data_IF_393764933413
#
_entry.id   IF_393764933413
#
_cell.length_a   1.000
_cell.length_b   1.000
_cell.length_c   1.000
_cell.angle_alpha   90.00
_cell.angle_beta   90.00
_cell.angle_gamma   90.00
#
_symmetry.space_group_name_H-M   'P 1'
#
loop_
_entity.id
_entity.type
_entity.pdbx_description
1 polymer ?
#
# COMPACT_ATOMS: atom_id res chain seq x y z
N UNK A 1 4.85 -12.76 -29.41
CA UNK A 1 5.11 -13.94 -28.41
C UNK A 1 6.19 -14.10 -28.13
N UNK A 2 7.10 -13.98 -27.40
CA UNK A 2 8.43 -13.67 -27.32
C UNK A 2 9.10 -15.10 -27.29
N UNK A 3 8.96 -15.86 -26.71
CA UNK A 3 9.78 -17.67 -26.46
C UNK A 3 9.43 -18.04 -27.98
N UNK A 4 8.59 -17.39 -29.18
CA UNK A 4 8.90 -17.98 -30.44
C UNK A 4 10.06 -17.11 -31.36
N UNK A 5 10.36 -16.07 -31.04
CA UNK A 5 11.08 -14.90 -31.58
C UNK A 5 12.04 -15.12 -30.82
N UNK A 6 13.07 -15.54 -29.89
CA UNK A 6 13.97 -15.12 -29.30
C UNK A 6 15.40 -14.39 -29.92
N UNK A 7 16.13 -14.77 -30.80
CA UNK A 7 16.88 -13.99 -31.50
C UNK A 7 16.94 -12.55 -31.88
N UNK A 8 15.58 -12.02 -31.89
CA UNK A 8 14.97 -10.70 -32.00
C UNK A 8 15.36 -9.68 -31.04
N UNK A 9 15.40 -10.82 -29.72
CA UNK A 9 15.91 -10.08 -28.38
C UNK A 9 16.58 -10.17 -27.51
N UNK A 10 17.63 -11.06 -28.33
CA UNK A 10 18.89 -11.58 -27.76
C UNK A 10 19.56 -10.58 -27.53
N UNK A 11 20.01 -9.46 -27.93
CA UNK A 11 20.90 -8.67 -27.98
C UNK A 11 20.10 -7.30 -27.13
N UNK A 12 19.01 -7.67 -26.69
CA UNK A 12 17.85 -6.70 -26.11
C UNK A 12 18.40 -6.99 -24.75
N UNK A 13 18.35 -8.22 -24.39
CA UNK A 13 18.10 -8.88 -22.61
C UNK A 13 19.22 -8.82 -21.97
N UNK A 14 19.59 -9.18 -20.68
CA UNK A 14 20.68 -9.11 -20.50
C UNK A 14 19.85 -10.28 -18.76
N UNK A 15 20.36 -11.31 -18.79
CA UNK A 15 19.99 -12.35 -17.89
C UNK A 15 21.20 -11.85 -16.85
N UNK A 16 20.79 -11.30 -14.82
CA UNK A 16 21.66 -11.74 -14.00
C UNK A 16 21.32 -12.29 -12.80
N UNK A 17 22.44 -12.93 -12.06
CA UNK A 17 22.10 -13.61 -10.52
C UNK A 17 21.40 -12.12 -9.81
N UNK A 18 20.15 -12.97 -8.97
CA UNK A 18 19.23 -12.06 -8.66
C UNK A 18 19.98 -11.08 -7.80
N UNK A 19 21.06 -11.73 -6.78
CA UNK A 19 21.48 -10.81 -5.88
C UNK A 19 22.23 -9.31 -6.62
N UNK A 20 23.00 -9.33 -8.36
CA UNK A 20 23.19 -8.45 -9.07
C UNK A 20 21.96 -7.65 -9.55
N UNK A 21 20.86 -8.21 -9.86
CA UNK A 21 19.67 -7.00 -10.42
C UNK A 21 19.12 -6.77 -9.14
N UNK A 22 18.85 -7.02 -8.13
CA UNK A 22 18.25 -6.67 -6.73
C UNK A 22 19.02 -5.90 -5.66
N UNK A 23 20.77 -5.84 -6.16
CA UNK A 23 21.68 -5.29 -5.18
C UNK A 23 21.35 -3.62 -5.31
N UNK A 24 21.20 -3.28 -3.79
CA UNK A 24 20.76 -2.06 -3.05
C UNK A 24 21.76 -0.93 -3.50
N UNK A 25 22.86 -0.99 -3.82
CA UNK A 25 23.79 -0.57 -4.46
C UNK A 25 23.34 0.60 -6.05
N UNK A 26 23.66 -0.70 -6.78
CA UNK A 26 22.95 -0.67 -8.02
C UNK A 26 21.91 -0.07 -8.24
N UNK A 27 20.63 -0.55 -7.63
CA UNK A 27 19.20 -0.05 -7.81
C UNK A 27 19.29 1.79 -7.46
N UNK A 28 20.05 2.17 -6.12
CA UNK A 28 20.42 3.45 -5.81
C UNK A 28 21.52 4.43 -7.14
N UNK A 29 22.35 3.63 -7.37
CA UNK A 29 23.68 3.93 -8.55
C UNK A 29 22.83 4.45 -9.75
N UNK A 30 22.36 3.54 -10.00
CA UNK A 30 20.77 3.59 -11.76
C UNK A 30 19.90 4.90 -10.98
N UNK A 31 19.78 5.40 -10.07
CA UNK A 31 18.64 6.13 -9.39
C UNK A 31 16.92 5.41 -10.59
N UNK A 32 16.82 4.24 -10.14
CA UNK A 32 15.85 3.10 -10.88
C UNK A 32 14.35 3.99 -10.62
N UNK A 33 13.77 3.83 -11.06
CA UNK A 33 12.31 3.67 -10.68
C UNK A 33 11.44 2.26 -10.29
N UNK A 34 10.97 2.48 -9.49
CA UNK A 34 10.41 1.17 -8.94
C UNK A 34 8.78 1.44 -8.75
N UNK A 35 7.95 0.38 -9.68
CA UNK A 35 6.58 -0.05 -9.39
C UNK A 35 6.56 -1.39 -8.65
N UNK A 36 5.51 -1.64 -7.37
CA UNK A 36 5.49 -2.56 -7.49
C UNK A 36 3.87 -2.96 -6.85
N UNK A 37 3.08 -3.57 -6.53
CA UNK A 37 1.82 -3.96 -5.92
C UNK A 37 2.10 -4.30 -5.07
N UNK A 38 0.71 -3.64 -4.04
CA UNK A 38 0.35 -3.72 -2.75
C UNK A 38 -0.75 -4.69 -2.69
N UNK A 39 -0.99 -5.15 -1.32
CA UNK A 39 -2.16 -5.67 -1.60
C UNK A 39 -2.89 -4.64 -0.44
N UNK A 40 -2.62 -4.17 0.70
CA UNK A 40 -3.44 -2.70 0.92
C UNK A 40 -1.87 -2.38 1.69
N UNK A 41 -2.67 -0.80 1.47
CA UNK A 41 -1.91 0.12 2.33
C UNK A 41 -2.78 0.91 3.09
N UNK A 42 -1.86 1.58 4.44
CA UNK A 42 -3.05 2.83 5.75
C UNK A 42 -3.10 4.27 5.13
N UNK A 43 -3.66 4.94 5.54
CA UNK A 43 -3.96 6.30 5.62
C UNK A 43 -2.70 6.78 5.80
N UNK A 44 -1.82 6.27 6.48
CA UNK A 44 -0.26 6.50 6.88
C UNK A 44 0.86 6.63 5.65
N UNK A 45 0.66 5.53 4.57
CA UNK A 45 1.30 5.09 3.73
C UNK A 45 2.37 4.00 4.14
N UNK A 46 2.12 3.58 4.98
CA UNK A 46 2.61 1.89 5.01
C UNK A 46 2.02 0.75 4.42
N UNK A 47 2.99 -0.30 3.34
CA UNK A 47 2.02 -1.10 2.64
C UNK A 47 2.90 -2.19 3.52
N UNK A 48 1.33 -3.09 2.89
CA UNK A 48 1.36 -4.61 2.97
C UNK A 48 1.39 -5.41 2.04
N UNK A 49 2.55 -6.38 1.56
CA UNK A 49 2.26 -7.10 0.11
C UNK A 49 2.22 -8.48 0.56
N UNK A 50 1.87 -8.58 1.22
CA UNK A 50 2.42 -10.30 2.17
C UNK A 50 1.46 -11.12 2.39
N UNK A 51 0.48 -10.44 3.44
CA UNK A 51 -0.11 -11.31 4.53
C UNK A 51 -1.85 -10.83 4.13
N UNK A 52 -2.67 -11.27 3.82
CA UNK A 52 -3.98 -11.49 3.66
C UNK A 52 -4.60 -11.18 5.39
N UNK A 53 -4.85 -10.31 5.95
CA UNK A 53 -5.30 -9.88 7.39
C UNK A 53 -3.93 -10.64 8.37
N UNK A 54 -2.95 -10.08 8.00
CA UNK A 54 -1.77 -9.78 9.39
C UNK A 54 -1.38 -11.27 9.16
N UNK A 55 -1.84 -12.27 8.38
CA UNK A 55 -1.36 -14.02 8.98
C UNK A 55 -1.67 -14.84 7.73
N UNK A 56 -2.45 -14.36 7.12
CA UNK A 56 -2.22 -15.50 5.57
C UNK A 56 -1.51 -15.28 4.51
N UNK A 57 -0.55 -15.81 4.13
CA UNK A 57 0.85 -15.41 3.44
C UNK A 57 0.22 -15.93 1.78
N UNK A 58 0.41 -14.77 0.71
CA UNK A 58 0.23 -15.21 -0.43
C UNK A 58 1.14 -15.27 -0.81
N UNK A 59 2.26 -14.81 -1.66
CA UNK A 59 3.43 -15.63 -2.08
C UNK A 59 4.82 -15.29 -1.32
N UNK A 60 4.88 -13.99 -1.07
CA UNK A 60 6.36 -13.65 -0.14
C UNK A 60 6.56 -12.38 -0.89
N UNK A 61 7.71 -11.49 0.28
CA UNK A 61 7.73 -9.90 -0.14
C UNK A 61 8.38 -9.80 -1.66
N UNK A 62 9.24 -10.79 -1.85
CA UNK A 62 10.50 -11.20 -3.26
C UNK A 62 11.34 -9.96 -3.06
N UNK A 63 11.41 -9.19 -4.19
CA UNK A 63 12.34 -7.44 -4.39
C UNK A 63 11.60 -6.61 -3.97
N UNK A 64 10.65 -6.69 -3.83
CA UNK A 64 9.95 -5.21 -3.82
C UNK A 64 10.49 -4.54 -2.46
N UNK A 65 10.91 -4.81 -1.53
CA UNK A 65 12.00 -4.22 -0.57
C UNK A 65 13.61 -3.82 -1.01
N UNK A 66 13.93 -4.21 -1.71
CA UNK A 66 14.92 -4.13 -2.37
C UNK A 66 14.95 -2.52 -3.23
N UNK A 67 14.04 -3.02 -4.17
CA UNK A 67 13.46 -1.39 -5.01
C UNK A 67 12.57 -0.70 -4.24
N UNK A 68 12.04 -0.85 -3.27
CA UNK A 68 11.36 0.46 -3.00
C UNK A 68 12.30 1.80 -1.84
N UNK A 69 12.89 1.14 -1.00
CA UNK A 69 14.02 1.43 -0.42
C UNK A 69 15.10 2.15 -0.98
N UNK A 70 15.65 1.58 -2.09
CA UNK A 70 16.62 2.56 -2.84
C UNK A 70 16.42 2.65 -4.13
N UNK A 71 15.65 2.86 -4.60
CA UNK A 71 14.96 4.03 -6.13
C UNK A 71 15.21 4.78 -6.09
N UNK A 72 14.96 5.55 -6.65
CA UNK A 72 14.91 6.56 -6.74
C UNK A 72 13.69 7.64 -6.57
N UNK A 73 12.89 6.73 -6.70
CA UNK A 73 11.37 6.62 -6.86
C UNK A 73 10.54 5.43 -6.79
N UNK A 74 10.05 5.45 -5.15
CA UNK A 74 9.05 3.96 -4.94
C UNK A 74 7.47 4.48 -4.78
N UNK A 75 7.42 3.49 -6.29
CA UNK A 75 5.40 3.31 -6.22
C UNK A 75 5.04 2.66 -5.69
N UNK A 76 3.82 2.22 -5.31
CA UNK A 76 3.38 1.30 -5.18
C UNK A 76 1.57 1.23 -5.98
N UNK A 77 1.32 0.46 -6.30
CA UNK A 77 -0.30 0.80 -7.07
C UNK A 77 -0.98 -0.65 -6.51
N UNK A 78 -2.22 -0.47 -7.02
CA UNK A 78 -3.03 -1.41 -6.69
C UNK A 78 -4.41 -0.63 -7.33
N UNK A 79 -5.71 -2.05 -6.80
CA UNK A 79 -6.89 -1.63 -6.97
C UNK A 79 -7.37 -1.01 -5.28
N UNK A 80 -8.07 -0.02 -5.46
CA UNK A 80 -8.80 0.63 -4.14
C UNK A 80 -9.75 -0.12 -3.46
N UNK A 81 -9.94 -1.36 -4.15
CA UNK A 81 -10.64 -2.29 -3.95
C UNK A 81 -10.73 -3.59 -3.99
N UNK A 82 -11.26 -5.10 -3.21
CA UNK A 82 -11.24 -6.35 -3.41
C UNK A 82 -12.55 -7.04 -3.40
N UNK A 83 -12.25 -7.78 -3.82
CA UNK A 83 -13.89 -9.20 -3.55
C UNK A 83 -15.26 -8.24 -3.95
N UNK A 84 -15.29 -7.42 -4.95
CA UNK A 84 -16.67 -6.79 -5.10
C UNK A 84 -16.74 -5.96 -4.75
N UNK A 85 -15.82 -5.17 -3.65
CA UNK A 85 -16.18 -4.06 -2.87
C UNK A 85 -16.33 -4.28 -1.62
N UNK A 86 -16.26 -5.29 -1.06
CA UNK A 86 -16.49 -6.22 -0.15
C UNK A 86 -14.74 -5.52 0.89
N UNK A 87 -14.06 -5.43 0.28
CA UNK A 87 -12.62 -4.84 1.28
C UNK A 87 -12.15 -3.12 0.44
N UNK A 88 -11.81 -2.98 1.72
CA UNK A 88 -10.78 -1.79 0.98
C UNK A 88 -9.39 -2.13 0.95
N UNK A 89 -8.85 -1.95 0.44
CA UNK A 89 -7.14 -1.88 -0.16
C UNK A 89 -6.66 -0.43 0.65
N UNK A 90 -7.67 0.59 1.32
CA UNK A 90 -6.56 1.74 1.82
C UNK A 90 -7.36 1.14 3.17
N UNK A 91 -6.83 0.97 4.09
CA UNK A 91 -7.81 1.18 5.68
C UNK A 91 -6.72 1.87 6.39
N UNK A 92 -7.43 1.78 8.03
CA UNK A 92 -6.39 2.56 8.84
C UNK A 92 -5.33 2.18 8.99
N UNK A 93 -5.04 1.02 9.49
CA UNK A 93 -3.81 0.35 9.59
C UNK A 93 -3.96 -0.89 8.92
N UNK A 94 -2.26 -1.44 8.10
CA UNK A 94 -2.20 -2.38 7.85
C UNK A 94 -2.06 -3.32 8.57
N UNK A 95 -2.55 -4.61 8.37
CA UNK A 95 -2.62 -5.73 9.00
C UNK A 95 -1.24 -6.23 9.71
N UNK A 96 -0.19 -5.85 8.36
CA UNK A 96 1.25 -6.16 8.09
C UNK A 96 1.90 -5.53 7.74
N UNK A 97 3.31 -5.03 7.93
CA UNK A 97 3.95 -4.12 7.09
C UNK A 97 5.18 -4.77 6.69
N UNK A 98 5.27 -4.55 5.33
CA UNK A 98 6.40 -4.78 4.23
C UNK A 98 7.46 -4.27 4.45
N UNK A 99 6.67 -2.35 4.07
CA UNK A 99 7.24 -1.50 3.57
C UNK A 99 7.12 -0.41 4.30
N UNK A 100 7.65 0.41 5.38
CA UNK A 100 7.50 1.45 6.37
C UNK A 100 7.13 2.80 5.78
N UNK A 101 6.40 3.66 5.99
CA UNK A 101 6.21 4.75 5.07
C UNK A 101 6.86 5.46 4.58
N UNK A 102 8.51 5.82 5.11
CA UNK A 102 9.57 5.74 4.57
C UNK A 102 10.18 5.35 3.47
N UNK A 103 9.44 3.84 2.82
CA UNK A 103 9.79 3.62 1.79
C UNK A 103 8.96 3.41 0.44
N UNK A 104 7.97 4.32 0.32
CA UNK A 104 6.75 5.04 0.06
C UNK A 104 6.77 6.26 -0.23
N UNK A 105 7.01 6.69 -1.75
CA UNK A 105 6.91 7.88 -2.43
C UNK A 105 5.66 7.81 -2.71
N UNK A 106 4.96 7.49 -3.90
CA UNK A 106 4.15 7.39 -4.32
C UNK A 106 2.82 6.07 -4.11
N UNK A 107 1.37 6.63 -4.10
CA UNK A 107 0.80 5.48 -4.27
C UNK A 107 -0.68 5.93 -5.30
N UNK A 108 -0.85 4.51 -6.12
CA UNK A 108 -1.62 4.57 -7.33
C UNK A 108 -2.48 4.03 -6.91
N UNK A 109 -3.77 4.58 -7.41
CA UNK A 109 -5.51 3.24 -7.44
C UNK A 109 -6.03 3.54 -9.03
N UNK A 110 -7.08 3.07 -9.18
CA UNK A 110 -7.90 3.43 -10.57
C UNK A 110 -8.54 4.97 -10.24
N UNK A 111 -8.28 5.14 -8.44
CA UNK A 111 -9.30 6.74 -8.16
C UNK A 111 -8.56 7.68 -8.39
N UNK A 112 -7.13 7.39 -8.42
CA UNK A 112 -6.12 8.68 -8.75
C UNK A 112 -4.77 8.45 -8.00
N UNK A 113 -3.69 9.59 -7.91
CA UNK A 113 -2.99 9.12 -7.69
C UNK A 113 -2.36 10.29 -6.09
N UNK A 114 -1.26 9.54 -4.86
CA UNK A 114 -1.23 10.78 -4.08
C UNK A 114 0.63 10.43 -3.91
N UNK A 115 0.93 11.55 -4.23
CA UNK A 115 2.45 12.17 -4.06
C UNK A 115 3.02 12.36 -2.39
N UNK A 116 4.02 11.81 -2.08
CA UNK A 116 3.77 11.43 -0.25
C UNK A 116 5.33 12.05 0.11
N UNK A 117 5.86 12.53 -1.10
CA UNK A 117 7.56 13.14 -1.25
C UNK A 117 7.43 14.37 -0.42
N UNK A 118 8.16 14.26 1.37
CA UNK A 118 8.08 15.16 1.98
C UNK A 118 6.87 15.61 3.09
N UNK A 119 5.91 14.37 2.74
CA UNK A 119 5.19 14.77 4.43
C UNK A 119 5.18 14.29 5.38
N UNK A 120 4.48 15.10 6.13
CA UNK A 120 4.58 14.18 7.50
C UNK A 120 3.09 13.61 7.51
N UNK A 121 3.26 12.49 8.63
CA UNK A 121 2.02 11.80 8.83
C UNK A 121 0.22 11.97 8.07
N UNK A 122 -0.19 13.09 9.14
CA UNK A 122 -1.06 13.78 9.17
C UNK A 122 -1.03 14.17 7.54
N UNK A 123 -0.12 14.49 6.76
CA UNK A 123 -0.21 15.37 5.36
C UNK A 123 -0.82 14.24 4.54
N UNK A 124 0.08 13.26 4.77
CA UNK A 124 -0.43 12.39 3.87
C UNK A 124 -1.87 11.94 3.50
N UNK A 125 -2.02 11.69 4.66
CA UNK A 125 -3.50 11.17 5.31
C UNK A 125 -4.53 11.31 4.13
N UNK A 126 -4.68 12.99 3.83
CA UNK A 126 -5.95 13.82 2.88
C UNK A 126 -5.48 12.99 1.75
N UNK A 127 -4.43 13.50 1.22
CA UNK A 127 -3.73 12.66 -0.40
C UNK A 127 -4.42 11.58 -0.60
N UNK A 128 -4.26 10.72 0.65
CA UNK A 128 -4.25 8.77 0.59
C UNK A 128 -5.65 8.47 0.50
N UNK A 129 -6.48 9.50 1.47
CA UNK A 129 -7.97 9.12 1.34
C UNK A 129 -8.45 9.94 0.18
N UNK A 130 -7.99 11.30 0.08
CA UNK A 130 -9.10 11.85 -1.02
C UNK A 130 -8.84 11.00 -2.78
N UNK A 131 -7.31 10.52 -2.92
CA UNK A 131 -7.04 10.44 -4.18
C UNK A 131 -6.98 9.07 -4.98
N UNK A 132 -6.91 7.87 -3.18
CA UNK A 132 -6.32 6.61 -3.46
C UNK A 132 -7.49 5.54 -3.13
N UNK A 133 -8.25 6.02 -2.28
CA UNK A 133 -9.08 5.59 -1.16
C UNK A 133 -11.03 5.33 -2.17
N UNK A 134 -11.72 4.10 -2.49
CA UNK A 134 -12.76 4.08 -3.12
C UNK A 134 -13.36 4.62 -2.52
N UNK A 135 -14.47 5.03 -3.24
CA UNK A 135 -15.58 6.10 -2.60
C UNK A 135 -16.74 5.60 -1.62
N UNK A 136 -16.74 4.22 -1.47
CA UNK A 136 -17.90 3.85 -0.32
C UNK A 136 -16.94 3.38 0.87
N UNK A 137 -15.75 3.97 1.00
CA UNK A 137 -14.76 3.66 2.31
C UNK A 137 -14.16 5.40 2.83
N UNK A 138 -14.14 6.08 1.69
CA UNK A 138 -13.59 7.49 2.25
C UNK A 138 -14.16 8.30 3.50
N UNK A 139 -15.53 7.79 3.73
CA UNK A 139 -16.32 8.12 5.18
C UNK A 139 -15.96 7.80 6.33
N UNK A 140 -15.80 6.47 5.97
CA UNK A 140 -15.34 6.00 6.94
C UNK A 140 -14.24 5.65 7.26
N UNK A 141 -12.64 6.11 6.70
CA UNK A 141 -11.61 6.57 6.67
C UNK A 141 -11.54 7.98 7.90
N UNK A 142 -12.23 8.92 6.79
CA UNK A 142 -12.41 9.76 7.52
C UNK A 142 -12.83 10.02 9.18
N UNK A 143 -13.75 9.65 8.94
CA UNK A 143 -14.55 8.96 10.55
C UNK A 143 -13.53 8.67 11.54
N UNK A 144 -12.94 7.52 11.16
CA UNK A 144 -11.86 6.91 11.69
C UNK A 144 -10.43 7.72 12.26
N UNK A 145 -9.85 8.71 11.18
CA UNK A 145 -8.85 9.45 11.43
C UNK A 145 -9.53 10.56 12.15
N UNK A 146 -10.22 11.16 11.96
CA UNK A 146 -10.73 12.26 12.70
C UNK A 146 -10.95 12.15 14.65
N UNK A 147 -11.74 10.97 14.57
CA UNK A 147 -11.77 10.46 15.96
C UNK A 147 -10.59 10.10 16.53
N UNK A 148 -9.40 9.77 15.82
CA UNK A 148 -8.18 9.20 16.29
C UNK A 148 -7.34 10.76 16.79
N UNK A 149 -7.65 11.54 16.00
CA UNK A 149 -7.11 12.93 16.58
C UNK A 149 -7.16 13.55 17.29
N UNK A 150 -8.50 13.72 17.57
CA UNK A 150 -9.16 13.93 18.74
C UNK A 150 -8.44 12.83 19.94
N UNK A 151 -8.72 11.75 20.01
CA UNK A 151 -8.46 11.26 21.04
C UNK A 151 -6.96 11.20 21.28
N UNK A 152 -5.88 11.63 20.42
CA UNK A 152 -4.60 11.22 20.91
C UNK A 152 -4.36 13.34 20.86
N UNK A 153 -5.37 14.01 20.98
CA UNK A 153 -4.96 15.34 20.80
C UNK A 153 -4.00 15.83 19.86
N UNK A 154 -3.84 15.22 18.85
CA UNK A 154 -3.11 15.69 17.85
C UNK A 154 -1.79 15.18 17.48
N UNK A 155 -1.49 13.88 17.98
CA UNK A 155 -0.18 13.13 17.66
C UNK A 155 -0.01 12.83 16.40
N UNK A 156 1.41 12.99 16.15
CA UNK A 156 2.06 13.04 14.81
C UNK A 156 1.17 11.49 13.97
N UNK A 157 1.57 10.92 14.28
CA UNK A 157 0.33 9.02 13.61
C UNK A 157 -0.71 8.89 14.50
N UNK A 158 -1.95 9.78 14.56
CA UNK A 158 -2.71 9.23 15.06
C UNK A 158 -4.06 7.83 15.03
N UNK A 159 -4.09 7.03 16.37
CA UNK A 159 -4.40 5.78 16.31
C UNK A 159 -5.25 5.41 17.57
N UNK A 160 -6.81 5.22 17.03
CA UNK A 160 -7.15 4.39 18.09
C UNK A 160 -6.95 2.93 18.13
N UNK A 161 -6.40 2.21 19.13
CA UNK A 161 -5.47 1.18 18.95
C UNK A 161 -6.79 -0.22 19.24
N UNK A 162 -7.47 0.08 19.80
CA UNK A 162 -8.81 -0.84 19.99
C UNK A 162 -9.42 -1.09 17.89
N UNK A 163 -9.67 0.15 17.44
CA UNK A 163 -10.33 0.06 16.16
C UNK A 163 -9.18 0.06 15.24
N UNK A 164 -8.10 -0.07 14.77
CA UNK A 164 -7.12 0.12 14.05
C UNK A 164 -6.95 -1.29 13.02
N UNK A 165 -7.50 -1.92 13.43
CA UNK A 165 -7.85 -3.38 13.04
C UNK A 165 -8.96 -3.81 12.61
N UNK A 166 -9.83 -3.19 12.92
CA UNK A 166 -11.50 -3.22 13.48
C UNK A 166 -12.19 -3.76 11.79
N UNK A 167 -11.52 -3.11 11.08
CA UNK A 167 -12.00 -3.47 9.84
C UNK A 167 -11.49 -5.04 9.34
N UNK A 168 -10.51 -5.42 9.26
CA UNK A 168 -9.78 -7.01 8.88
C UNK A 168 -11.02 -7.93 9.61
N UNK A 169 -11.06 -7.10 11.48
CA UNK A 169 -11.58 -8.52 11.88
C UNK A 169 -13.45 -8.38 11.69
N UNK A 170 -14.31 -7.62 11.17
CA UNK A 170 -15.37 -6.74 10.22
C UNK A 170 -15.07 -7.98 8.90
N UNK A 171 -14.08 -8.49 8.41
CA UNK A 171 -14.12 -8.84 7.32
C UNK A 171 -14.08 -10.62 8.04
N UNK A 172 -13.42 -10.67 8.48
CA UNK A 172 -13.45 -12.16 9.10
C UNK A 172 -15.17 -12.99 9.81
N UNK A 173 -15.77 -11.70 10.65
CA UNK A 173 -16.63 -12.24 10.93
C UNK A 173 -18.05 -11.74 9.50
N UNK A 174 -18.08 -10.67 9.28
CA UNK A 174 -18.84 -10.50 8.34
C UNK A 174 -18.96 -10.24 6.28
N UNK A 175 -17.58 -11.03 6.19
CA UNK A 175 -17.30 -10.83 5.18
C UNK A 175 -17.21 -9.44 3.98
N UNK A 176 -17.26 -8.41 4.97
CA UNK A 176 -17.28 -7.27 4.68
C UNK A 176 -16.23 -6.17 5.11
N UNK A 177 -15.85 -5.47 4.92
CA UNK A 177 -14.66 -4.37 5.48
C UNK A 177 -15.55 -3.17 6.01
N UNK A 178 -16.61 -2.82 5.52
CA UNK A 178 -18.12 -2.24 5.34
C UNK A 178 -18.50 -1.76 6.64
N UNK A 179 -18.51 -0.77 7.39
CA UNK A 179 -19.44 -0.73 8.89
C UNK A 179 -20.84 -1.07 8.32
N UNK A 180 -21.81 -1.87 9.15
CA UNK A 180 -23.04 -1.95 9.30
C UNK A 180 -23.53 -0.53 9.51
N UNK A 181 -24.20 0.05 8.42
CA UNK A 181 -24.54 1.53 8.45
C UNK A 181 -25.59 1.15 9.59
N UNK A 182 -26.01 1.32 10.79
CA UNK A 182 -27.27 1.49 11.76
C UNK A 182 -28.37 2.14 10.40
N UNK A 183 -29.31 0.96 10.52
CA UNK A 183 -30.84 1.58 9.63
C UNK A 183 -31.23 2.51 10.42
N UNK A 184 -31.21 3.61 10.11
CA UNK A 184 -32.31 5.02 10.61
C UNK A 184 -33.66 4.93 10.62
#
# INVERSE_FOLDING_TARGET
KVYGNLEKYADKICLRPQEISNHPELIRRLGLISINTALELDIYGNVNSTHVSGTRMMNGIGGSGDFARNARLGIFVTKSYAKGGAISSIVPMVSHVDHTEHDVDVIVTEQGIADLRGLAPQERVPLIIENCAHPDYKEQLWDYYNRALEATGGHQTPHILEEALSWHVNLAKNKTMKKEVAKA
#
